data_IF_574987728514
#
_entry.id   IF_574987728514
#
_cell.length_a   1.000
_cell.length_b   1.000
_cell.length_c   1.000
_cell.angle_alpha   90.00
_cell.angle_beta   90.00
_cell.angle_gamma   90.00
#
_symmetry.space_group_name_H-M   'P 1'
#
loop_
_entity.id
_entity.type
_entity.pdbx_description
1 polymer ?
#
# COMPACT_ATOMS: atom_id res chain seq x y z
N UNK A 1 -29.99 17.12 -42.54
CA UNK A 1 -28.61 16.83 -41.77
C UNK A 1 -28.15 15.18 -42.52
N UNK A 2 -27.32 14.78 -43.33
CA UNK A 2 -27.34 13.74 -43.32
C UNK A 2 -25.78 13.09 -42.43
N UNK A 3 -26.36 12.36 -41.52
CA UNK A 3 -25.49 11.64 -40.51
C UNK A 3 -24.30 11.12 -41.35
N UNK A 4 -22.97 11.93 -41.68
CA UNK A 4 -21.81 11.18 -41.37
C UNK A 4 -21.17 9.63 -40.92
N UNK A 5 -21.34 8.72 -41.55
CA UNK A 5 -21.26 7.31 -41.38
C UNK A 5 -19.89 7.12 -40.85
N UNK A 6 -19.01 6.43 -39.94
CA UNK A 6 -17.57 6.84 -39.76
C UNK A 6 -17.20 5.67 -40.71
N UNK A 7 -15.99 5.74 -41.21
CA UNK A 7 -15.52 5.14 -42.08
C UNK A 7 -14.21 4.55 -41.70
N UNK A 8 -14.62 2.60 -42.18
CA UNK A 8 -13.68 2.06 -41.50
C UNK A 8 -12.08 2.65 -41.80
N UNK A 9 -11.39 3.68 -42.74
CA UNK A 9 -10.29 4.23 -42.05
C UNK A 9 -10.51 5.07 -40.85
N UNK A 10 -11.41 5.79 -40.59
CA UNK A 10 -11.40 6.65 -39.76
C UNK A 10 -11.46 5.70 -38.24
N UNK A 11 -11.73 4.50 -38.31
CA UNK A 11 -12.08 3.50 -37.42
C UNK A 11 -10.35 2.67 -36.72
N UNK A 12 -9.59 2.43 -37.91
CA UNK A 12 -8.49 2.21 -38.08
C UNK A 12 -7.09 3.06 -37.48
N UNK A 13 -7.89 4.41 -38.00
CA UNK A 13 -6.79 5.54 -37.80
C UNK A 13 -6.94 5.94 -36.12
N UNK A 14 -8.29 5.84 -35.70
CA UNK A 14 -8.39 6.35 -34.17
C UNK A 14 -7.61 4.52 -33.68
N UNK A 15 -7.99 3.67 -34.08
CA UNK A 15 -7.18 2.09 -33.52
C UNK A 15 -5.78 2.52 -33.37
N UNK A 16 -5.28 2.83 -34.29
CA UNK A 16 -3.28 3.30 -34.57
C UNK A 16 -3.25 4.48 -33.57
N UNK A 17 -4.11 5.73 -33.62
CA UNK A 17 -3.69 6.27 -32.88
C UNK A 17 -3.89 5.83 -31.08
N UNK A 18 -4.92 4.90 -30.79
CA UNK A 18 -5.03 4.72 -29.22
C UNK A 18 -4.10 3.84 -29.22
N UNK A 19 -3.28 2.71 -30.04
CA UNK A 19 -2.32 2.05 -29.99
C UNK A 19 -1.03 2.41 -29.83
N UNK A 20 -0.66 3.49 -30.74
CA UNK A 20 0.63 4.30 -30.55
C UNK A 20 0.88 5.15 -29.11
N UNK A 21 -0.89 5.64 -28.84
CA UNK A 21 -0.99 6.61 -27.18
C UNK A 21 -0.73 5.51 -26.09
N UNK A 22 -0.89 4.23 -26.24
CA UNK A 22 -0.14 3.11 -25.21
C UNK A 22 0.68 3.61 -25.07
N UNK A 23 1.35 4.23 -23.67
CA UNK A 23 2.85 4.10 -23.53
C UNK A 23 3.19 2.54 -23.48
N UNK A 24 4.15 2.30 -24.01
CA UNK A 24 5.07 0.88 -24.43
C UNK A 24 5.42 0.88 -22.87
N UNK A 25 4.74 -0.45 -22.37
CA UNK A 25 4.97 -0.61 -21.09
C UNK A 25 5.95 -1.47 -20.55
N UNK A 26 7.26 -1.16 -20.96
CA UNK A 26 8.24 -1.73 -20.59
C UNK A 26 9.04 -1.61 -19.41
N UNK A 27 8.50 -0.41 -18.33
CA UNK A 27 8.62 -0.29 -16.85
C UNK A 27 7.53 0.50 -15.93
N UNK A 28 6.50 -0.33 -16.15
CA UNK A 28 5.11 -0.33 -14.98
C UNK A 28 5.86 0.62 -13.92
N UNK A 29 6.62 0.71 -13.44
CA UNK A 29 6.76 1.65 -11.90
C UNK A 29 8.09 2.54 -12.14
N UNK A 30 8.65 2.44 -13.00
CA UNK A 30 10.00 3.68 -12.98
C UNK A 30 10.36 4.23 -11.57
N UNK A 31 10.21 3.48 -10.61
CA UNK A 31 10.84 3.81 -9.79
C UNK A 31 11.61 2.89 -8.75
N UNK A 32 12.34 3.63 -8.23
CA UNK A 32 14.32 3.63 -7.96
C UNK A 32 14.47 1.72 -7.73
N UNK A 33 15.39 1.05 -7.47
CA UNK A 33 15.29 -0.29 -7.03
C UNK A 33 15.24 -0.31 -5.45
N UNK A 34 15.69 1.60 -4.77
CA UNK A 34 15.33 1.39 -3.11
C UNK A 34 13.68 1.63 -2.43
N UNK A 35 13.05 2.04 -3.70
CA UNK A 35 11.50 1.92 -3.64
C UNK A 35 11.08 0.70 -4.07
N UNK A 36 11.06 -0.38 -4.50
CA UNK A 36 10.98 -1.79 -4.68
C UNK A 36 11.71 -2.67 -3.81
N UNK A 37 12.79 -2.16 -3.03
CA UNK A 37 13.09 -2.76 -1.94
C UNK A 37 12.17 -2.77 -0.81
N UNK A 38 12.08 -1.14 -0.17
CA UNK A 38 10.71 -0.63 0.76
C UNK A 38 9.73 -1.03 0.71
N UNK A 39 9.21 -0.78 -0.45
CA UNK A 39 7.69 -1.46 -0.77
C UNK A 39 7.52 -3.31 -0.27
N UNK A 40 8.48 -3.94 -0.97
CA UNK A 40 8.75 -5.30 -0.82
C UNK A 40 9.00 -5.90 0.51
N UNK A 41 9.53 -4.69 1.40
CA UNK A 41 9.64 -4.85 3.02
C UNK A 41 8.74 -4.27 3.81
N UNK A 42 7.95 -3.42 3.70
CA UNK A 42 6.44 -3.25 4.21
C UNK A 42 5.60 -4.39 3.46
N UNK A 43 5.52 -4.82 2.38
CA UNK A 43 4.53 -5.94 2.48
C UNK A 43 4.51 -7.52 3.05
N UNK A 44 6.19 -7.92 2.79
CA UNK A 44 6.64 -8.90 3.79
C UNK A 44 6.00 -8.73 5.22
N UNK A 45 6.37 -7.30 5.96
CA UNK A 45 5.93 -7.10 7.06
C UNK A 45 4.49 -7.28 7.57
N UNK A 46 3.81 -6.56 6.99
CA UNK A 46 2.39 -7.50 6.95
C UNK A 46 2.19 -8.26 7.06
N UNK A 47 2.64 -9.02 6.24
CA UNK A 47 1.79 -11.17 5.93
C UNK A 47 2.45 -11.50 7.05
N UNK A 48 3.98 -11.52 7.81
CA UNK A 48 4.61 -12.00 8.98
C UNK A 48 3.24 -11.23 10.10
N UNK A 49 2.82 -10.24 10.17
CA UNK A 49 2.36 -10.04 11.24
C UNK A 49 0.90 -10.29 11.31
N UNK A 50 0.49 -10.67 10.06
CA UNK A 50 -0.89 -11.81 10.27
C UNK A 50 -1.00 -12.81 10.43
N UNK A 51 0.07 -13.83 9.79
CA UNK A 51 0.65 -14.90 10.49
C UNK A 51 0.85 -14.98 11.54
N UNK A 52 1.56 -14.22 12.15
CA UNK A 52 1.96 -14.53 13.69
C UNK A 52 0.78 -14.46 14.20
N UNK A 53 -0.40 -13.62 14.28
CA UNK A 53 -1.36 -13.10 14.63
C UNK A 53 -2.30 -14.44 14.98
N UNK A 54 -2.29 -15.50 13.89
CA UNK A 54 -3.09 -16.82 13.46
C UNK A 54 -2.39 -17.86 13.98
N UNK A 55 -0.80 -17.65 14.32
CA UNK A 55 -0.20 -18.40 15.33
C UNK A 55 -0.26 -18.28 16.52
N UNK A 56 -0.58 -17.30 16.92
CA UNK A 56 -0.90 -16.79 18.41
C UNK A 56 -2.07 -17.14 18.57
N UNK A 57 -3.21 -16.89 17.77
CA UNK A 57 -4.70 -17.15 17.74
C UNK A 57 -4.95 -19.15 18.25
N UNK A 58 -4.33 -19.69 17.45
CA UNK A 58 -4.25 -21.23 17.18
C UNK A 58 -3.87 -21.59 18.28
N UNK A 59 -2.78 -21.04 18.70
CA UNK A 59 -2.02 -21.61 20.20
C UNK A 59 -2.76 -21.46 21.26
N UNK A 60 -3.60 -20.02 21.33
CA UNK A 60 -4.70 -20.62 22.95
C UNK A 60 -6.06 -21.35 22.10
N UNK A 61 -6.38 -21.40 21.12
CA UNK A 61 -7.50 -22.61 21.37
C UNK A 61 -6.45 -24.29 21.43
N UNK A 62 -5.74 -24.02 21.28
CA UNK A 62 -4.55 -25.40 21.86
C UNK A 62 -4.57 -25.60 22.99
N UNK A 63 -4.33 -24.16 24.04
CA UNK A 63 -3.60 -24.87 25.47
C UNK A 63 -4.95 -24.78 26.32
N UNK A 64 -5.98 -24.10 25.94
CA UNK A 64 -7.60 -23.90 26.72
C UNK A 64 -7.17 -22.99 27.63
N UNK A 65 -5.87 -22.47 27.79
CA UNK A 65 -5.44 -20.87 28.52
C UNK A 65 -6.77 -19.65 28.44
N UNK A 66 -7.79 -19.61 29.11
CA UNK A 66 -8.53 -18.93 29.51
C UNK A 66 -8.39 -17.71 29.94
N UNK A 67 -6.97 -17.17 30.07
CA UNK A 67 -6.66 -15.49 31.17
C UNK A 67 -7.08 -14.86 30.42
N UNK A 68 -7.76 -14.30 31.38
CA UNK A 68 -8.74 -12.41 30.78
C UNK A 68 -7.84 -11.69 30.14
N UNK A 69 -6.56 -11.93 30.64
CA UNK A 69 -5.39 -10.45 29.76
C UNK A 69 -4.89 -11.53 28.22
N UNK A 70 -4.74 -12.42 28.26
CA UNK A 70 -4.81 -12.99 26.37
C UNK A 70 -5.92 -12.66 25.65
N UNK A 71 -6.98 -12.97 26.12
CA UNK A 71 -7.74 -12.47 25.81
C UNK A 71 -8.32 -11.14 24.80
N UNK A 72 -8.31 -10.27 26.08
CA UNK A 72 -8.51 -8.86 25.60
C UNK A 72 -7.08 -8.49 24.68
N UNK A 73 -5.57 -8.91 24.46
CA UNK A 73 -4.73 -8.52 23.63
C UNK A 73 -4.87 -9.39 22.54
N UNK A 74 -5.66 -10.45 21.80
CA UNK A 74 -5.65 -10.74 21.13
C UNK A 74 -7.10 -10.25 20.38
N UNK A 75 -7.89 -9.83 21.58
CA UNK A 75 -8.88 -8.96 20.37
C UNK A 75 -8.09 -7.17 19.81
N UNK A 76 -8.05 -6.60 20.46
CA UNK A 76 -7.18 -5.71 20.07
C UNK A 76 -6.19 -6.24 19.02
N UNK A 77 -5.55 -7.37 18.83
CA UNK A 77 -4.37 -7.78 17.56
C UNK A 77 -5.08 -7.80 16.48
N UNK A 78 -6.14 -8.75 16.74
CA UNK A 78 -7.44 -9.01 15.83
C UNK A 78 -7.80 -7.70 14.69
N UNK A 79 -8.18 -6.69 15.90
CA UNK A 79 -8.63 -5.64 15.06
C UNK A 79 -7.98 -4.81 14.58
N UNK A 80 -6.72 -4.30 14.69
CA UNK A 80 -5.67 -4.19 14.32
C UNK A 80 -4.77 -5.03 12.81
N UNK A 81 -4.91 -5.92 12.74
CA UNK A 81 -4.30 -7.12 11.75
C UNK A 81 -5.82 -6.53 10.63
N UNK A 82 -6.68 -6.80 11.22
CA UNK A 82 -7.96 -6.30 10.29
C UNK A 82 -7.77 -5.12 9.33
N UNK A 83 -7.40 -3.56 10.45
CA UNK A 83 -7.14 -2.79 9.83
C UNK A 83 -5.67 -2.77 8.52
N UNK A 84 -4.20 -3.24 9.22
CA UNK A 84 -4.09 -3.14 8.71
C UNK A 84 -3.80 -4.31 6.64
N UNK A 85 -4.40 -4.55 7.33
CA UNK A 85 -4.76 -5.64 5.89
C UNK A 85 -5.32 -4.93 4.95
N UNK A 86 -6.50 -4.03 5.26
CA UNK A 86 -7.15 -3.03 4.71
C UNK A 86 -6.08 -1.95 4.03
N UNK A 87 -5.31 -1.08 4.73
CA UNK A 87 -3.90 -0.58 4.19
C UNK A 87 -3.47 -1.20 3.22
N UNK A 88 -2.64 -2.51 3.73
CA UNK A 88 -2.39 -3.74 2.61
C UNK A 88 -2.25 -3.39 1.28
N UNK A 89 -3.77 -3.32 1.50
CA UNK A 89 -4.83 -3.91 0.00
C UNK A 89 -4.53 -2.51 -0.44
N UNK A 90 -4.85 -1.65 0.14
CA UNK A 90 -4.88 -0.26 -0.64
C UNK A 90 -3.63 0.21 -1.11
N UNK A 91 -2.51 0.37 -0.41
CA UNK A 91 -1.18 0.74 -0.72
C UNK A 91 -0.17 -0.40 -2.03
N UNK A 92 -1.45 -1.56 -1.50
CA UNK A 92 -1.09 -2.58 -3.40
C UNK A 92 -1.71 -1.77 -4.63
N UNK A 93 -2.88 -1.28 -4.34
CA UNK A 93 -3.63 -1.19 -5.18
C UNK A 93 -2.82 0.31 -5.66
N UNK A 94 -2.86 1.00 -4.97
CA UNK A 94 -2.10 2.50 -5.35
C UNK A 94 -0.66 2.53 -6.24
N UNK A 95 -0.20 1.92 -5.40
CA UNK A 95 1.07 1.31 -6.24
C UNK A 95 0.78 0.93 -7.39
N UNK A 96 0.04 -0.02 -7.85
CA UNK A 96 -0.37 -0.65 -9.31
C UNK A 96 -0.56 0.44 -9.92
N UNK A 97 -2.19 1.00 -9.83
CA UNK A 97 -3.03 2.20 -10.59
C UNK A 97 -1.89 3.64 -10.94
N UNK A 98 -0.81 3.47 -9.49
CA UNK A 98 -0.04 5.26 -9.44
C UNK A 98 -1.15 6.38 -9.57
N UNK A 99 -1.85 5.88 -8.13
CA UNK A 99 -2.92 7.00 -7.95
C UNK A 99 -3.05 7.29 -6.58
N UNK A 100 -2.67 8.32 -6.11
CA UNK A 100 -3.07 8.55 -4.70
C UNK A 100 -2.20 7.94 -4.19
N UNK A 101 -1.38 7.43 -3.71
CA UNK A 101 -0.19 6.64 -3.38
C UNK A 101 0.38 7.41 -2.16
N UNK A 102 0.91 8.60 -2.42
CA UNK A 102 1.49 9.75 -1.44
C UNK A 102 0.17 9.55 -0.23
N UNK A 103 -0.82 9.53 -0.71
CA UNK A 103 -1.95 10.00 0.30
C UNK A 103 -2.43 8.82 1.09
N UNK A 104 -2.46 7.67 0.48
CA UNK A 104 -2.09 5.94 0.92
C UNK A 104 -1.29 5.95 2.01
N UNK A 105 -0.08 6.26 1.78
CA UNK A 105 1.06 6.17 2.51
C UNK A 105 1.24 6.98 3.78
N UNK A 106 0.43 8.30 3.54
CA UNK A 106 -0.03 9.30 4.74
C UNK A 106 -0.70 8.88 5.76
N UNK A 107 -2.20 8.03 5.02
CA UNK A 107 -3.27 7.68 5.92
C UNK A 107 -2.51 6.46 7.02
N UNK A 108 -1.55 5.28 6.04
CA UNK A 108 -0.92 4.83 6.92
C UNK A 108 -0.09 5.23 8.02
N UNK A 109 0.71 5.94 7.44
CA UNK A 109 1.92 6.92 8.83
C UNK A 109 0.78 7.40 9.92
N UNK A 110 -0.41 8.12 9.55
CA UNK A 110 -1.26 8.38 10.83
C UNK A 110 -1.77 7.18 11.53
N UNK A 111 -2.23 5.99 10.60
CA UNK A 111 -2.32 5.31 11.51
C UNK A 111 -1.21 4.31 12.51
N UNK A 112 -0.19 4.32 12.03
CA UNK A 112 0.64 3.61 12.54
C UNK A 112 1.22 4.36 13.62
N UNK A 113 1.46 6.01 13.84
CA UNK A 113 1.59 6.72 14.69
C UNK A 113 0.63 6.74 15.75
N UNK A 114 -0.63 6.84 15.48
CA UNK A 114 -1.97 6.44 16.68
C UNK A 114 -1.57 4.94 17.27
N UNK A 115 -1.56 3.96 16.06
CA UNK A 115 -0.94 2.64 17.21
C UNK A 115 -0.12 2.68 18.10
N UNK A 116 1.29 3.18 18.30
CA UNK A 116 2.02 3.32 18.30
C UNK A 116 1.94 4.29 20.14
N UNK A 117 0.99 5.12 19.92
CA UNK A 117 0.58 5.61 21.19
C UNK A 117 -0.21 4.66 21.89
N UNK A 118 -1.17 4.30 21.57
CA UNK A 118 -2.47 3.31 21.98
C UNK A 118 -1.18 2.40 22.40
N UNK A 119 -0.56 1.55 21.70
CA UNK A 119 -0.13 0.58 22.32
C UNK A 119 1.13 0.77 23.98
N UNK A 120 0.92 2.08 23.29
CA UNK A 120 2.44 2.60 24.84
C UNK A 120 1.30 2.74 25.76
N UNK A 121 -0.18 3.18 25.83
CA UNK A 121 -1.32 3.33 26.83
C UNK A 121 -1.72 2.21 27.54
N UNK A 122 -2.19 1.12 26.80
CA UNK A 122 -2.80 -0.42 26.78
C UNK A 122 -1.86 -1.10 27.44
N UNK A 123 -0.45 -1.22 27.23
CA UNK A 123 0.82 -2.30 27.52
C UNK A 123 1.56 -1.84 28.99
N UNK A 124 1.11 0.06 29.00
CA UNK A 124 1.86 0.36 30.02
C UNK A 124 1.68 -0.83 31.50
N UNK A 125 0.59 -1.31 31.62
CA UNK A 125 0.45 -1.96 32.57
C UNK A 125 0.85 -3.33 32.94
N UNK A 126 1.36 -3.92 31.89
CA UNK A 126 1.51 -5.77 31.45
C UNK A 126 3.28 -5.39 31.39
N UNK A 127 3.57 -5.14 32.13
CA UNK A 127 4.84 -5.54 32.35
C UNK A 127 5.59 -7.18 32.65
N UNK A 128 4.64 -7.90 32.62
CA UNK A 128 4.86 -9.81 32.70
C UNK A 128 4.93 -9.80 30.76
N UNK A 129 4.04 -8.85 30.32
CA UNK A 129 4.73 -9.47 28.51
C UNK A 129 5.92 -9.00 27.59
N UNK A 130 6.26 -8.38 28.64
CA UNK A 130 7.69 -7.84 28.47
C UNK A 130 8.33 -9.42 27.57
N UNK A 131 8.33 -9.64 28.68
CA UNK A 131 9.08 -11.05 28.77
C UNK A 131 8.77 -11.99 27.31
N UNK A 132 7.49 -12.24 26.88
CA UNK A 132 7.22 -12.73 25.75
C UNK A 132 7.85 -12.41 24.54
N UNK A 133 8.98 -13.12 23.45
CA UNK A 133 9.73 -12.75 22.72
C UNK A 133 8.83 -12.11 21.37
N UNK A 134 7.60 -12.13 21.15
CA UNK A 134 6.49 -11.66 20.35
C UNK A 134 5.99 -10.10 20.65
N UNK A 135 5.67 -10.14 21.88
CA UNK A 135 6.06 -8.74 22.20
C UNK A 135 6.71 -7.50 22.02
N UNK A 136 8.04 -8.02 22.55
CA UNK A 136 9.08 -7.52 21.82
C UNK A 136 9.59 -7.14 20.55
N UNK A 137 9.26 -8.14 19.80
CA UNK A 137 9.54 -7.90 18.37
C UNK A 137 8.11 -7.18 17.70
N UNK A 138 7.04 -6.98 17.83
CA UNK A 138 5.83 -6.45 17.79
C UNK A 138 6.58 -4.66 17.91
N UNK A 139 6.70 -4.60 19.14
CA UNK A 139 7.54 -3.14 19.36
C UNK A 139 8.51 -2.46 19.12
N UNK A 140 9.31 -3.29 18.63
CA UNK A 140 10.28 -2.93 17.92
C UNK A 140 10.61 -2.88 16.32
N UNK A 141 9.50 -3.50 15.40
CA UNK A 141 8.91 -3.61 14.09
C UNK A 141 8.16 -2.34 13.83
N UNK A 142 7.20 -1.83 14.53
CA UNK A 142 6.43 -0.58 14.44
C UNK A 142 7.16 0.79 13.94
N UNK A 143 8.20 0.89 14.78
CA UNK A 143 9.41 2.13 14.29
C UNK A 143 9.56 1.91 13.61
N UNK A 144 10.26 1.05 12.89
CA UNK A 144 10.96 0.29 11.71
C UNK A 144 9.64 0.16 10.41
N UNK A 145 8.85 0.01 10.96
CA UNK A 145 7.66 0.29 9.68
C UNK A 145 7.34 1.61 9.74
N UNK A 146 6.89 2.33 10.49
CA UNK A 146 6.90 3.82 10.11
C UNK A 146 7.93 4.53 9.28
N UNK A 147 9.31 4.16 9.94
CA UNK A 147 10.26 4.65 8.79
C UNK A 147 10.28 4.42 7.19
N UNK A 148 10.29 3.03 7.52
CA UNK A 148 9.71 2.87 5.73
C UNK A 148 8.67 3.03 4.95
N UNK A 149 7.48 3.34 5.82
CA UNK A 149 6.23 3.93 5.10
C UNK A 149 6.66 5.53 4.50
N UNK A 150 7.31 6.31 5.68
CA UNK A 150 8.01 7.11 5.21
C UNK A 150 8.58 7.55 3.88
N UNK A 151 9.84 6.46 4.02
CA UNK A 151 10.70 6.83 2.96
C UNK A 151 10.20 6.47 1.59
N UNK A 152 9.24 5.35 1.72
CA UNK A 152 8.18 5.13 0.13
C UNK A 152 7.54 6.50 0.10
N UNK A 153 6.94 7.21 0.73
CA UNK A 153 6.17 8.40 0.62
C UNK A 153 7.75 9.51 -0.23
N UNK A 154 8.51 9.30 0.35
CA UNK A 154 9.14 10.50 -0.10
C UNK A 154 10.47 10.11 -1.12
N UNK A 155 10.62 8.81 -1.34
CA UNK A 155 11.06 8.24 -2.73
C UNK A 155 10.27 8.09 -3.98
N UNK A 156 8.78 8.15 -3.75
CA UNK A 156 7.97 7.92 -4.54
C UNK A 156 7.81 8.73 -5.73
N UNK A 157 8.18 8.74 -7.22
CA UNK A 157 8.06 9.19 -7.93
C UNK A 157 6.51 9.41 -8.44
N UNK A 158 6.07 10.52 -8.65
CA UNK A 158 4.85 10.64 -9.31
C UNK A 158 5.08 10.93 -11.18
N UNK A 159 4.36 9.88 -12.11
CA UNK A 159 4.32 9.53 -13.02
C UNK A 159 3.27 10.23 -13.75
N UNK A 160 3.32 11.78 -13.31
CA UNK A 160 2.27 12.11 -14.32
C UNK A 160 2.76 12.93 -15.40
N UNK A 161 2.66 12.28 -16.24
CA UNK A 161 2.94 13.02 -17.63
C UNK A 161 1.85 13.80 -17.59
N UNK A 162 1.46 15.10 -17.91
CA UNK A 162 0.53 15.85 -18.85
C UNK A 162 0.61 15.86 -19.94
N UNK A 163 0.63 14.37 -20.70
CA UNK A 163 0.11 14.00 -21.98
C UNK A 163 -1.44 14.55 -22.18
N UNK A 164 -2.16 15.55 -22.10
CA UNK A 164 -3.54 15.62 -22.57
C UNK A 164 -3.47 15.46 -24.07
N UNK A 165 -3.97 14.53 -24.61
CA UNK A 165 -4.08 14.71 -26.21
C UNK A 165 -4.09 15.39 -27.05
N UNK A 166 -4.68 16.87 -26.52
CA UNK A 166 -4.79 17.73 -27.40
C UNK A 166 -3.48 18.73 -27.75
N UNK A 167 -2.62 18.45 -26.64
CA UNK A 167 -1.26 19.41 -27.44
C UNK A 167 -0.42 18.84 -27.82
N UNK A 168 -0.55 17.64 -28.53
CA UNK A 168 0.53 17.03 -29.20
C UNK A 168 -0.40 17.37 -30.44
N UNK A 169 -1.46 17.36 -31.10
CA UNK A 169 -2.38 17.78 -32.16
C UNK A 169 -2.00 19.07 -32.29
N UNK A 170 -2.06 19.92 -31.46
CA UNK A 170 -1.78 21.37 -31.30
C UNK A 170 -0.45 21.87 -32.62
N UNK A 171 0.49 20.93 -31.75
CA UNK A 171 1.94 21.61 -32.43
C UNK A 171 1.98 21.26 -33.99
N UNK A 172 1.48 19.49 -34.37
CA UNK A 172 1.81 18.68 -35.52
C UNK A 172 0.89 19.99 -36.96
N UNK A 173 0.32 20.99 -36.21
CA UNK A 173 -0.77 21.76 -37.41
C UNK A 173 -0.12 23.00 -37.81
N UNK A 174 1.31 23.61 -37.35
CA UNK A 174 2.05 24.31 -37.69
C UNK A 174 3.19 24.31 -38.76
N UNK A 175 3.09 23.26 -38.99
CA UNK A 175 4.24 23.03 -40.69
C UNK A 175 3.32 22.56 -41.68
N UNK A 176 2.75 23.55 -42.33
CA UNK A 176 2.83 23.76 -43.62
C UNK A 176 1.94 25.25 -44.03
#
# INVERSE_FOLDING_TARGET
MVEKKITDLEIVAILEAFSKSQPIVTDRTGQSSSFRALFCFINLYVLLFIALYFILKINQFATLDTNSLTEEFLTVLEGRVFVLFWLFVSLNMTAYFNVGFKAVCLIILVYMLNSTIDNTILFSGLKDLLDELYFLAFMITIPLCVIAVAGLMIIYKDNFETSSPLTSVAVSGKAT
#
